data_IF_307849589951
#
_entry.id   IF_307849589951
#
_cell.length_a   1.000
_cell.length_b   1.000
_cell.length_c   1.000
_cell.angle_alpha   90.00
_cell.angle_beta   90.00
_cell.angle_gamma   90.00
#
_symmetry.space_group_name_H-M   'P 1'
#
loop_
_entity.id
_entity.type
_entity.pdbx_description
1 polymer ?
#
# COMPACT_ATOMS: atom_id res chain seq x y z
N UNK A 1 -24.31 -23.96 14.87
CA UNK A 1 -24.12 -24.44 13.39
C UNK A 1 -22.93 -24.19 13.43
N UNK A 2 -21.52 -24.75 12.79
CA UNK A 2 -20.61 -23.63 12.01
C UNK A 2 -20.98 -23.65 10.74
N UNK A 3 -21.08 -22.35 10.03
CA UNK A 3 -21.05 -21.95 8.86
C UNK A 3 -19.81 -22.78 7.90
N UNK A 4 -20.85 -23.56 7.01
CA UNK A 4 -20.01 -24.05 5.85
C UNK A 4 -18.91 -22.94 4.86
N UNK A 5 -18.40 -22.11 5.72
CA UNK A 5 -17.39 -21.09 4.29
C UNK A 5 -16.07 -22.15 3.95
N UNK A 6 -15.42 -21.56 2.83
CA UNK A 6 -14.14 -21.51 2.35
C UNK A 6 -13.20 -20.87 2.73
N UNK A 7 -12.03 -21.08 3.32
CA UNK A 7 -11.16 -20.28 4.34
C UNK A 7 -10.28 -19.83 2.28
N UNK A 8 -10.73 -18.52 2.25
CA UNK A 8 -10.10 -17.41 1.36
C UNK A 8 -8.78 -16.61 1.23
N UNK A 9 -7.63 -16.76 0.97
CA UNK A 9 -6.63 -16.09 1.28
C UNK A 9 -6.36 -15.25 0.32
N UNK A 10 -6.20 -13.98 0.52
CA UNK A 10 -6.31 -12.95 -0.79
C UNK A 10 -5.14 -12.20 -0.65
N UNK A 11 -3.58 -11.83 -1.48
CA UNK A 11 -2.73 -10.95 -1.38
C UNK A 11 -1.51 -11.09 -2.58
N UNK A 12 -1.13 -10.22 -2.93
CA UNK A 12 -0.08 -9.84 -3.67
C UNK A 12 1.71 -10.72 -3.13
N UNK A 13 1.84 -10.79 -1.88
CA UNK A 13 2.90 -10.88 -1.18
C UNK A 13 3.75 -12.30 -1.37
N UNK A 14 4.12 -12.96 -2.44
CA UNK A 14 4.30 -14.02 -2.50
C UNK A 14 5.69 -14.70 -1.61
N UNK A 15 6.24 -14.00 -0.59
CA UNK A 15 7.05 -14.37 0.09
C UNK A 15 6.35 -14.94 1.40
N UNK A 16 5.35 -14.61 1.63
CA UNK A 16 4.07 -15.16 3.08
C UNK A 16 3.60 -16.08 2.42
N UNK A 17 3.05 -15.99 0.71
CA UNK A 17 2.46 -17.10 0.42
C UNK A 17 3.21 -18.63 0.52
N UNK A 18 4.46 -18.52 -0.07
CA UNK A 18 5.77 -19.63 -0.20
C UNK A 18 5.61 -19.98 1.86
N UNK A 19 5.55 -18.78 2.81
CA UNK A 19 6.15 -19.10 4.00
C UNK A 19 5.16 -19.50 4.49
N UNK A 20 3.39 -19.52 4.18
CA UNK A 20 2.66 -20.52 4.05
C UNK A 20 1.87 -21.55 3.91
N UNK A 21 2.46 -21.95 2.82
CA UNK A 21 2.50 -23.19 2.26
C UNK A 21 3.58 -24.12 1.94
N UNK A 22 4.68 -23.66 2.13
CA UNK A 22 5.91 -24.41 2.25
C UNK A 22 6.28 -24.96 3.17
N UNK A 23 5.89 -24.46 4.42
CA UNK A 23 6.78 -24.36 5.67
C UNK A 23 6.76 -25.77 5.99
N UNK A 24 7.63 -26.59 6.53
CA UNK A 24 7.89 -27.76 7.02
C UNK A 24 7.00 -28.09 8.71
N UNK A 25 7.11 -27.15 9.23
CA UNK A 25 6.59 -27.25 9.92
C UNK A 25 4.68 -27.27 10.24
N UNK A 26 4.26 -26.07 9.10
CA UNK A 26 2.98 -26.35 9.39
C UNK A 26 2.41 -27.42 8.60
N UNK A 27 3.43 -27.83 7.81
CA UNK A 27 2.51 -28.59 7.29
C UNK A 27 1.48 -28.64 5.76
N UNK A 28 0.71 -27.12 5.27
CA UNK A 28 -0.31 -26.91 4.72
C UNK A 28 -0.29 -27.55 3.67
N UNK A 29 0.48 -28.15 2.82
CA UNK A 29 -0.27 -28.93 1.72
C UNK A 29 -0.65 -29.91 2.15
N UNK A 30 -0.10 -30.70 3.33
CA UNK A 30 -0.79 -32.44 3.82
C UNK A 30 -1.88 -31.75 4.83
N UNK A 31 -2.16 -30.55 5.14
CA UNK A 31 -3.66 -30.40 5.75
C UNK A 31 -4.66 -29.99 4.53
N UNK A 32 -4.48 -29.01 3.50
CA UNK A 32 -5.30 -28.25 2.94
C UNK A 32 -5.52 -29.17 1.98
N UNK A 33 -6.37 -29.27 0.76
CA UNK A 33 -6.91 -29.36 -0.14
C UNK A 33 -6.83 -27.70 -0.86
N UNK A 34 -6.09 -27.78 -1.56
CA UNK A 34 -5.40 -26.20 -2.05
C UNK A 34 -5.87 -25.94 -3.19
N UNK A 35 -6.64 -24.68 -3.35
CA UNK A 35 -6.95 -24.22 -5.13
C UNK A 35 -6.18 -23.09 -5.01
N UNK A 36 -5.63 -22.65 -6.46
CA UNK A 36 -4.60 -21.65 -6.57
C UNK A 36 -5.56 -20.86 -7.33
N UNK A 37 -5.78 -19.67 -7.73
CA UNK A 37 -6.43 -18.53 -8.64
C UNK A 37 -5.34 -17.92 -8.81
N UNK A 38 -4.44 -17.89 -9.88
CA UNK A 38 -4.06 -16.47 -10.18
C UNK A 38 -4.35 -15.34 -11.62
N UNK A 39 -4.65 -14.95 -11.24
CA UNK A 39 -4.89 -13.35 -12.11
C UNK A 39 -3.64 -12.86 -12.64
N UNK A 40 -3.69 -12.73 -14.08
CA UNK A 40 -3.00 -12.27 -15.31
C UNK A 40 -3.60 -10.95 -15.88
N UNK A 41 -2.87 -10.18 -15.93
CA UNK A 41 -3.18 -9.16 -16.97
C UNK A 41 -2.05 -8.45 -18.20
N UNK A 42 -2.75 -7.87 -19.04
CA UNK A 42 -1.67 -7.48 -19.84
C UNK A 42 -1.01 -5.81 -19.16
N UNK A 43 -0.02 -5.93 -19.34
CA UNK A 43 0.82 -4.64 -18.72
C UNK A 43 -0.05 -3.59 -18.92
N UNK A 44 0.05 -3.08 -20.52
CA UNK A 44 -0.88 -2.07 -20.49
C UNK A 44 -2.32 -1.80 -19.65
N UNK A 45 -2.72 -2.58 -19.60
CA UNK A 45 -4.07 -2.83 -19.04
C UNK A 45 -3.94 -2.43 -17.62
N UNK A 46 -2.63 -2.94 -17.06
CA UNK A 46 -2.15 -3.16 -15.15
C UNK A 46 -1.63 -1.50 -14.82
N UNK A 47 -1.15 -0.98 -16.08
CA UNK A 47 -0.64 0.27 -16.15
C UNK A 47 -1.45 1.44 -16.28
N UNK A 48 -2.60 1.47 -17.01
CA UNK A 48 -3.71 2.22 -17.10
C UNK A 48 -4.37 2.13 -15.86
N UNK A 49 -4.89 1.01 -15.09
CA UNK A 49 -5.62 0.84 -13.69
C UNK A 49 -4.80 0.99 -12.58
N UNK A 50 -3.38 0.89 -12.29
CA UNK A 50 -2.65 1.54 -11.13
C UNK A 50 -2.60 2.92 -11.54
N UNK A 51 -2.57 3.53 -12.34
CA UNK A 51 -2.25 5.18 -12.84
C UNK A 51 -3.68 5.69 -12.14
N UNK A 52 -4.61 5.18 -12.63
CA UNK A 52 -6.09 5.57 -12.41
C UNK A 52 -6.51 5.25 -11.02
N UNK A 53 -5.85 3.92 -10.19
CA UNK A 53 -5.72 4.26 -8.99
C UNK A 53 -5.11 4.80 -7.95
N UNK A 54 -3.67 5.23 -8.19
CA UNK A 54 -3.07 6.30 -7.86
C UNK A 54 -3.73 7.73 -7.78
N UNK A 55 -4.19 7.71 -9.14
CA UNK A 55 -5.20 9.09 -9.02
C UNK A 55 -6.09 9.57 -7.94
N UNK A 56 -6.50 8.41 -7.34
CA UNK A 56 -8.13 7.83 -6.93
C UNK A 56 -7.73 8.09 -5.67
N UNK A 57 -6.45 7.48 -5.04
CA UNK A 57 -5.68 7.68 -3.38
C UNK A 57 -5.65 9.00 -3.39
N UNK A 58 -4.68 9.86 -4.19
CA UNK A 58 -4.70 11.38 -4.11
C UNK A 58 -5.91 12.53 -4.12
N UNK A 59 -6.88 12.17 -5.10
CA UNK A 59 -8.03 12.86 -5.18
C UNK A 59 -9.20 11.88 -4.79
N UNK A 60 -9.42 11.33 -4.01
CA UNK A 60 -10.36 10.56 -3.14
C UNK A 60 -11.37 11.55 -2.80
N UNK A 61 -12.37 11.74 -3.68
CA UNK A 61 -12.99 12.82 -3.61
C UNK A 61 -14.14 13.02 -2.45
N UNK A 62 -14.19 12.25 -1.36
CA UNK A 62 -14.89 12.92 -0.14
C UNK A 62 -13.43 13.20 1.48
N UNK A 63 -12.11 12.49 0.77
CA UNK A 63 -11.31 13.31 1.93
C UNK A 63 -10.24 14.03 0.84
N UNK A 64 -10.09 15.28 0.61
CA UNK A 64 -9.40 15.80 -0.29
C UNK A 64 -7.87 15.42 0.35
N UNK A 65 -7.14 15.00 -0.42
CA UNK A 65 -5.50 14.58 -0.55
C UNK A 65 -5.66 12.88 0.64
N UNK A 66 -6.58 12.12 0.77
CA UNK A 66 -6.10 10.93 1.77
C UNK A 66 -4.95 10.63 1.62
N UNK A 67 -4.40 9.83 0.62
CA UNK A 67 -3.16 9.61 0.97
C UNK A 67 -1.82 10.24 1.20
N UNK A 68 -1.94 11.94 1.45
CA UNK A 68 -1.03 12.85 1.45
C UNK A 68 -1.44 13.03 3.33
N UNK A 69 -2.57 12.92 3.55
CA UNK A 69 -3.26 12.82 5.15
C UNK A 69 -2.67 11.75 5.86
N UNK A 70 -2.49 10.42 5.47
CA UNK A 70 -2.57 8.87 5.89
C UNK A 70 -0.91 8.97 6.07
N UNK A 71 -0.25 9.46 5.13
CA UNK A 71 1.77 9.27 5.30
C UNK A 71 1.82 10.43 5.97
N UNK A 72 1.44 11.68 5.93
CA UNK A 72 1.79 12.48 7.42
C UNK A 72 1.29 12.23 8.49
N UNK A 73 0.35 11.37 8.65
CA UNK A 73 0.04 10.89 10.38
C UNK A 73 1.55 10.10 10.73
N UNK A 74 1.95 9.01 9.94
CA UNK A 74 3.21 7.93 10.19
C UNK A 74 4.87 8.70 9.71
N UNK A 75 4.32 10.29 9.70
CA UNK A 75 5.55 10.69 8.84
C UNK A 75 6.80 11.46 10.07
N UNK A 76 7.74 10.62 9.84
CA UNK A 76 9.08 10.94 10.75
C UNK A 76 10.24 10.91 9.77
N UNK A 77 10.81 12.21 9.95
CA UNK A 77 12.24 12.73 8.87
C UNK A 77 13.22 12.04 9.39
N UNK A 78 13.88 11.48 8.13
CA UNK A 78 15.40 10.92 7.84
C UNK A 78 15.06 9.37 8.51
N UNK A 79 13.88 8.48 8.37
CA UNK A 79 13.30 7.88 9.21
C UNK A 79 13.84 6.07 7.98
N UNK A 80 14.12 5.21 8.73
CA UNK A 80 14.71 3.94 8.07
C UNK A 80 13.33 2.94 7.34
N UNK A 81 12.83 3.59 6.16
CA UNK A 81 12.30 2.94 5.05
C UNK A 81 12.70 1.66 4.10
N UNK A 82 13.24 0.82 5.16
CA UNK A 82 13.50 -0.66 5.38
C UNK A 82 12.51 -1.74 5.83
N UNK A 83 12.11 -0.90 6.52
CA UNK A 83 11.47 -1.72 7.61
C UNK A 83 9.77 -1.63 7.72
N UNK A 84 9.12 -2.37 8.41
CA UNK A 84 7.41 -2.53 8.07
C UNK A 84 6.61 -1.79 7.30
N UNK A 85 5.74 -1.01 7.88
CA UNK A 85 4.84 -0.03 7.17
C UNK A 85 5.72 0.80 6.28
N UNK A 86 6.53 1.38 7.07
CA UNK A 86 7.71 2.56 6.02
C UNK A 86 7.86 1.79 4.73
N UNK A 87 8.02 0.56 4.50
CA UNK A 87 8.07 -0.32 3.14
C UNK A 87 7.30 0.25 2.04
N UNK A 88 6.00 0.70 2.42
CA UNK A 88 5.14 0.82 1.50
C UNK A 88 5.18 1.67 0.50
N UNK A 89 5.01 1.50 -0.89
CA UNK A 89 5.55 2.49 -1.71
C UNK A 89 5.33 3.69 -1.76
N UNK A 90 3.97 4.56 -1.49
CA UNK A 90 3.88 5.61 -1.43
C UNK A 90 4.86 6.75 -0.17
N UNK A 91 5.14 5.99 1.16
CA UNK A 91 6.23 6.46 2.17
C UNK A 91 6.99 7.22 2.08
N UNK A 92 8.02 5.96 1.21
CA UNK A 92 9.77 7.14 0.78
C UNK A 92 9.29 7.81 -0.36
N UNK A 93 8.23 7.71 -1.45
CA UNK A 93 7.81 8.54 -2.20
C UNK A 93 7.57 10.18 -1.97
N UNK A 94 6.80 10.15 -0.42
CA UNK A 94 6.18 11.37 -0.11
C UNK A 94 7.00 12.43 0.76
N UNK A 95 8.07 11.25 1.47
CA UNK A 95 9.30 12.13 2.08
C UNK A 95 9.91 13.13 1.83
N UNK A 96 10.40 13.84 0.59
CA UNK A 96 10.56 15.07 -0.12
C UNK A 96 9.77 16.18 0.53
N UNK A 97 8.36 15.77 -0.24
CA UNK A 97 7.16 16.24 -0.50
C UNK A 97 7.01 17.17 1.29
N UNK A 98 6.72 16.07 1.65
CA UNK A 98 6.46 16.33 3.40
C UNK A 98 7.71 16.64 4.39
N UNK A 99 9.11 16.73 3.89
CA UNK A 99 10.05 17.33 4.11
C UNK A 99 10.42 18.75 3.79
N UNK A 100 9.97 19.12 2.89
CA UNK A 100 9.53 20.48 2.23
C UNK A 100 8.72 21.30 3.11
N UNK A 101 6.94 20.65 3.06
CA UNK A 101 6.06 21.04 4.12
C UNK A 101 6.80 21.66 5.51
N UNK A 102 7.58 20.74 6.31
CA UNK A 102 7.45 21.03 7.86
C UNK A 102 8.93 22.45 7.53
N UNK A 103 9.35 21.98 6.98
CA UNK A 103 10.82 23.18 6.89
C UNK A 103 9.87 24.56 6.42
N UNK A 104 8.96 24.91 6.01
CA UNK A 104 8.12 26.74 5.09
C UNK A 104 7.59 26.80 7.00
N UNK A 105 8.55 27.97 7.25
CA UNK A 105 7.74 28.89 8.03
C UNK A 105 6.69 29.61 7.97
N UNK A 106 6.05 28.99 6.85
CA UNK A 106 4.39 29.61 6.26
C UNK A 106 3.48 29.43 6.58
N UNK A 107 2.35 30.35 6.19
CA UNK A 107 0.68 29.75 6.89
C UNK A 107 0.05 28.60 5.71
N UNK A 108 -0.79 28.11 6.44
CA UNK A 108 -1.33 27.08 5.49
C UNK A 108 -1.84 27.53 4.41
N UNK A 109 -1.90 28.56 3.79
CA UNK A 109 -1.71 28.95 2.40
C UNK A 109 -0.41 29.03 1.51
N UNK A 110 0.32 29.42 2.03
CA UNK A 110 1.59 29.08 1.54
C UNK A 110 1.99 27.20 1.05
N UNK A 111 1.47 26.36 1.78
CA UNK A 111 1.91 25.04 2.08
C UNK A 111 0.56 24.62 1.41
N UNK A 112 -0.34 25.12 0.89
CA UNK A 112 -1.23 24.59 -0.13
C UNK A 112 -0.58 24.60 -1.68
N UNK A 113 0.09 25.60 -1.52
CA UNK A 113 0.47 26.26 -3.29
C UNK A 113 1.59 24.85 -4.04
N UNK A 114 1.76 24.15 -2.72
CA UNK A 114 2.90 22.77 -3.13
C UNK A 114 1.76 21.54 -3.57
N UNK A 115 0.70 21.53 -2.91
CA UNK A 115 -0.45 20.46 -3.86
C UNK A 115 -0.67 20.95 -4.85
N UNK A 116 -0.32 22.13 -5.80
CA UNK A 116 -0.96 22.11 -6.94
C UNK A 116 0.08 22.31 -7.73
N UNK A 117 1.39 22.27 -7.44
CA UNK A 117 2.21 22.04 -8.45
C UNK A 117 2.73 20.40 -9.45
#
# INVERSE_FOLDING_TARGET
>A
MKTQCVPTVVGGTNSYIEKLVEDRVFMFKYKYDSFFNWIDVKQSDLYSRVDMRNDQMVKAANFSNWLVNEVRQIFIPDEDYTKGIRRSIDVPEMDRYLSEEINIDGDDESKQMIIQA
#
